data_IF_719568890051
#
_entry.id   IF_719568890051
#
_cell.length_a   1.000
_cell.length_b   1.000
_cell.length_c   1.000
_cell.angle_alpha   90.00
_cell.angle_beta   90.00
_cell.angle_gamma   90.00
#
_symmetry.space_group_name_H-M   'P 1'
#
loop_
_entity.id
_entity.type
_entity.pdbx_description
1 polymer ?
#
# COMPACT_ATOMS: atom_id res chain seq x y z
N UNK A 1 3.79 -7.00 -18.05
CA UNK A 1 3.78 -6.17 -17.11
C UNK A 1 3.58 -6.48 -15.79
N UNK A 2 3.77 -5.81 -15.04
CA UNK A 2 3.27 -6.21 -13.13
C UNK A 2 3.11 -4.85 -12.46
N UNK A 3 2.67 -4.79 -11.84
CA UNK A 3 2.66 -3.50 -10.97
C UNK A 3 2.91 -4.58 -9.15
N UNK A 4 4.03 -2.94 -8.67
CA UNK A 4 4.52 -3.13 -7.98
C UNK A 4 3.77 -2.32 -6.81
N UNK A 5 3.12 -2.68 -5.73
CA UNK A 5 1.95 -1.71 -5.28
C UNK A 5 2.32 -2.14 -3.25
N UNK A 6 2.82 -0.97 -2.57
CA UNK A 6 2.60 -0.77 -1.16
C UNK A 6 1.74 -0.31 -0.56
N UNK A 7 1.19 -0.87 0.91
CA UNK A 7 -0.08 -0.23 1.69
C UNK A 7 0.80 0.78 2.38
N UNK A 8 0.26 1.95 2.70
CA UNK A 8 1.14 2.74 3.91
C UNK A 8 -0.15 2.74 5.13
N UNK A 9 -0.03 1.68 6.15
CA UNK A 9 -0.64 1.84 6.86
C UNK A 9 -0.63 2.30 8.16
N UNK A 10 -1.98 2.70 9.06
CA UNK A 10 -1.59 3.49 10.25
C UNK A 10 -2.45 3.02 10.42
N UNK A 11 -2.85 2.67 11.67
CA UNK A 11 -4.04 2.25 13.32
C UNK A 11 -3.60 3.44 14.27
N UNK A 12 -5.04 3.70 14.69
CA UNK A 12 -4.38 4.39 16.44
C UNK A 12 -3.71 3.82 17.11
N UNK A 13 -3.05 2.44 17.06
CA UNK A 13 -2.52 1.85 17.98
C UNK A 13 -1.15 2.28 17.13
N UNK A 14 -0.46 2.08 16.35
CA UNK A 14 0.51 2.48 15.58
C UNK A 14 0.60 4.53 15.98
N UNK A 15 -0.27 4.53 15.44
CA UNK A 15 0.02 6.39 15.65
C UNK A 15 0.21 6.22 17.34
N UNK A 16 -0.04 5.93 18.26
CA UNK A 16 0.90 6.18 19.77
C UNK A 16 1.77 5.45 20.01
N UNK A 17 1.97 4.39 19.60
CA UNK A 17 3.29 3.45 19.86
C UNK A 17 4.66 5.19 19.43
N UNK A 18 4.45 5.59 17.63
CA UNK A 18 4.94 6.97 17.46
C UNK A 18 4.98 8.02 18.59
N UNK A 19 4.03 7.99 19.16
CA UNK A 19 3.93 9.31 19.79
C UNK A 19 4.42 8.94 21.04
N UNK A 20 4.85 7.86 21.59
CA UNK A 20 5.85 7.30 22.98
C UNK A 20 7.15 6.93 22.54
N UNK A 21 7.28 7.44 21.83
CA UNK A 21 8.95 6.65 20.80
C UNK A 21 8.71 5.31 21.01
N UNK A 22 8.39 4.31 21.40
CA UNK A 22 8.30 3.07 20.90
C UNK A 22 8.48 2.37 19.45
N UNK A 23 8.71 3.34 18.46
CA UNK A 23 9.25 3.17 17.49
C UNK A 23 9.20 4.50 16.43
N UNK A 24 10.51 4.23 15.83
CA UNK A 24 11.12 5.66 14.71
C UNK A 24 10.22 5.95 14.22
N UNK A 25 10.51 5.49 12.98
CA UNK A 25 9.10 5.77 11.90
C UNK A 25 7.82 4.31 11.78
N UNK A 26 7.24 4.75 10.81
CA UNK A 26 6.26 4.19 10.23
C UNK A 26 6.79 4.07 8.65
N UNK A 27 7.76 4.62 8.02
CA UNK A 27 8.06 4.92 6.51
C UNK A 27 9.22 4.52 6.86
N UNK A 28 9.51 4.01 5.57
CA UNK A 28 11.25 3.32 4.97
C UNK A 28 11.42 3.79 3.76
N UNK A 29 12.39 5.38 4.45
CA UNK A 29 12.58 5.94 3.26
C UNK A 29 13.60 4.94 2.15
N UNK A 30 14.40 3.56 2.84
CA UNK A 30 15.36 3.22 1.86
C UNK A 30 14.13 2.31 0.97
N UNK A 31 13.23 2.63 0.92
CA UNK A 31 11.93 1.95 -0.19
C UNK A 31 12.12 2.52 -1.36
N UNK A 32 11.94 3.85 -0.66
CA UNK A 32 11.71 4.96 -1.80
C UNK A 32 13.36 4.67 -2.89
N UNK A 33 13.96 4.57 -2.13
CA UNK A 33 15.61 4.87 -2.57
C UNK A 33 16.20 3.99 -3.33
N UNK A 34 15.33 2.79 -3.32
CA UNK A 34 15.17 1.41 -4.06
C UNK A 34 14.75 1.72 -5.37
N UNK A 35 13.01 2.52 -5.43
CA UNK A 35 12.21 2.61 -6.36
C UNK A 35 12.93 3.51 -7.39
N UNK A 36 13.72 4.51 -7.31
CA UNK A 36 14.18 5.49 -7.69
C UNK A 36 15.61 4.88 -8.03
N UNK A 37 16.48 4.35 -7.55
CA UNK A 37 17.66 3.75 -8.39
C UNK A 37 17.80 2.95 -9.48
N UNK A 38 16.39 2.07 -9.40
CA UNK A 38 15.80 0.87 -10.34
C UNK A 38 15.14 1.60 -11.68
N UNK A 39 15.14 2.89 -11.15
CA UNK A 39 13.35 3.30 -11.75
C UNK A 39 12.41 2.27 -12.35
N UNK A 40 12.08 2.22 -11.03
CA UNK A 40 10.68 1.94 -11.36
C UNK A 40 9.52 2.08 -11.03
N UNK A 41 8.11 1.95 -12.10
CA UNK A 41 7.12 2.34 -10.96
C UNK A 41 6.47 1.93 -10.11
N UNK A 42 5.54 2.12 -9.39
CA UNK A 42 4.90 1.73 -8.19
C UNK A 42 3.60 2.54 -8.17
N UNK A 43 2.86 1.56 -7.33
CA UNK A 43 1.53 2.53 -6.88
C UNK A 43 1.71 2.49 -5.35
N UNK A 44 1.16 3.70 -4.29
CA UNK A 44 0.95 3.22 -3.00
C UNK A 44 0.10 3.91 -2.46
N UNK A 45 -0.80 2.96 -2.08
CA UNK A 45 -2.43 3.29 -1.11
C UNK A 45 -2.24 3.82 0.04
N UNK A 46 -2.41 4.77 0.04
CA UNK A 46 -1.90 5.57 1.22
C UNK A 46 -3.18 5.81 2.17
N UNK A 47 -3.07 5.69 3.57
CA UNK A 47 -3.91 5.64 4.89
C UNK A 47 -4.35 7.06 4.93
N UNK A 48 -5.17 7.86 5.62
CA UNK A 48 -5.38 9.23 6.01
C UNK A 48 -4.65 9.35 7.05
N UNK A 49 -4.59 8.29 7.91
CA UNK A 49 -3.90 8.96 9.00
C UNK A 49 -2.10 8.32 9.06
N UNK A 50 -2.01 8.25 7.97
CA UNK A 50 -0.80 7.49 7.65
C UNK A 50 0.12 9.31 7.06
N UNK A 51 -1.14 9.78 5.93
CA UNK A 51 -0.73 10.68 5.61
C UNK A 51 -0.88 12.26 6.05
N UNK A 52 -1.64 12.49 7.24
CA UNK A 52 -1.71 13.11 8.36
C UNK A 52 -0.28 12.94 9.62
N UNK A 53 0.39 11.68 9.43
CA UNK A 53 0.94 11.63 10.35
C UNK A 53 2.82 11.84 9.41
N UNK A 54 2.84 12.29 8.48
CA UNK A 54 3.92 11.84 7.15
C UNK A 54 3.42 12.42 6.13
N UNK A 55 3.19 13.87 6.45
CA UNK A 55 2.63 14.97 5.13
C UNK A 55 3.52 15.45 4.21
N UNK A 56 5.12 15.08 4.93
CA UNK A 56 5.91 15.44 3.64
C UNK A 56 6.38 14.39 2.86
N UNK A 57 6.56 12.91 3.64
CA UNK A 57 6.72 12.40 2.77
C UNK A 57 5.32 11.66 1.68
N UNK A 58 3.90 11.55 2.29
CA UNK A 58 3.15 12.01 1.56
C UNK A 58 3.39 12.82 -0.12
N UNK A 59 3.44 13.90 0.45
CA UNK A 59 3.61 14.69 -1.11
C UNK A 59 5.03 14.47 -1.77
N UNK A 60 6.02 13.99 -1.28
CA UNK A 60 7.00 13.64 -1.62
C UNK A 60 6.44 12.19 -2.83
N UNK A 61 5.86 11.49 -2.37
CA UNK A 61 5.47 10.39 -3.33
C UNK A 61 4.59 10.79 -4.65
N UNK A 62 3.87 11.88 -3.76
CA UNK A 62 2.83 12.06 -4.75
C UNK A 62 3.22 12.83 -5.74
N UNK A 63 4.14 13.61 -5.81
CA UNK A 63 5.14 14.12 -6.50
C UNK A 63 6.11 13.92 -7.91
N UNK A 64 6.32 12.16 -7.49
CA UNK A 64 7.04 11.36 -8.43
C UNK A 64 6.32 11.16 -9.49
N UNK A 65 7.16 11.25 -10.54
CA UNK A 65 6.38 10.54 -11.37
C UNK A 65 6.32 9.20 -11.97
N UNK A 66 7.37 8.13 -11.06
CA UNK A 66 7.04 7.21 -11.17
C UNK A 66 6.15 6.01 -9.77
N UNK A 67 5.58 7.44 -9.44
CA UNK A 67 4.27 7.06 -8.17
C UNK A 67 3.22 7.54 -8.64
N UNK A 68 2.13 6.33 -8.42
CA UNK A 68 0.98 6.36 -8.46
C UNK A 68 0.26 6.36 -7.28
N UNK A 69 -0.95 7.40 -6.77
CA UNK A 69 -1.28 7.26 -5.07
C UNK A 69 -2.53 6.74 -5.18
N UNK A 70 -3.06 5.78 -4.31
CA UNK A 70 -4.34 5.02 -4.17
C UNK A 70 -4.32 5.45 -2.70
N UNK A 71 -5.96 5.41 -2.12
CA UNK A 71 -6.55 5.34 -0.98
C UNK A 71 -6.94 3.71 -0.20
N UNK A 72 -6.41 3.89 0.79
CA UNK A 72 -6.08 2.63 1.38
C UNK A 72 -7.21 2.78 3.15
N UNK A 73 -8.09 3.83 3.49
CA UNK A 73 -8.82 4.07 4.30
C UNK A 73 -8.68 4.90 5.40
N UNK A 74 -9.06 5.22 6.12
CA UNK A 74 -8.39 6.31 6.99
C UNK A 74 -7.45 5.66 8.43
N UNK A 75 -8.39 4.80 8.92
CA UNK A 75 -7.79 4.06 10.09
C UNK A 75 -7.00 2.44 9.94
N UNK A 76 -7.24 2.58 9.08
CA UNK A 76 -6.37 0.76 8.88
C UNK A 76 -7.58 0.06 9.30
N UNK A 77 -9.00 -0.09 9.10
CA UNK A 77 -9.57 -0.59 10.02
C UNK A 77 -10.53 -1.97 9.24
N UNK A 78 -10.42 -3.01 9.33
CA UNK A 78 -11.02 -3.81 8.58
C UNK A 78 -12.61 -3.45 8.42
N UNK A 79 -12.98 -4.04 6.67
CA UNK A 79 -14.54 -3.71 6.25
C UNK A 79 -15.04 -4.82 6.90
N UNK A 80 -14.67 -6.24 7.39
CA UNK A 80 -15.25 -7.49 7.56
C UNK A 80 -14.89 -7.52 8.84
N UNK A 81 -16.03 -8.38 9.44
CA UNK A 81 -15.70 -9.12 10.87
C UNK A 81 -14.80 -9.69 11.43
N UNK A 82 -14.02 -10.24 10.43
CA UNK A 82 -12.63 -10.78 11.03
C UNK A 82 -11.72 -10.80 9.80
N UNK A 83 -10.60 -9.99 10.24
CA UNK A 83 -9.44 -9.90 9.55
C UNK A 83 -8.30 -9.84 10.13
N UNK A 84 -7.23 -10.85 10.22
CA UNK A 84 -6.13 -10.75 11.00
C UNK A 84 -6.10 -9.64 11.93
N UNK A 85 -7.07 -9.71 13.11
CA UNK A 85 -7.16 -9.21 14.41
C UNK A 85 -7.10 -7.59 14.03
N UNK A 86 -7.29 -6.85 12.55
CA UNK A 86 -7.77 -5.75 12.69
C UNK A 86 -8.99 -5.34 13.57
N UNK A 87 -8.82 -4.37 13.59
CA UNK A 87 -10.55 -3.47 14.65
C UNK A 87 -11.38 -3.73 13.01
N UNK A 88 -12.36 -3.57 12.93
CA UNK A 88 -13.57 -3.44 12.51
C UNK A 88 -14.08 -2.00 12.36
N UNK A 89 -14.53 -2.27 11.26
CA UNK A 89 -15.79 -0.74 11.07
C UNK A 89 -16.80 -1.03 10.30
N UNK A 90 -18.20 -0.52 11.45
CA UNK A 90 -19.21 -0.62 11.30
C UNK A 90 -19.60 -0.29 9.79
N UNK A 91 -20.29 -1.46 9.16
CA UNK A 91 -21.01 -0.74 7.38
C UNK A 91 -21.25 0.47 7.46
N UNK A 92 -21.77 1.22 8.65
CA UNK A 92 -22.91 2.36 8.72
C UNK A 92 -21.59 3.69 8.46
N UNK A 93 -20.26 3.01 8.84
CA UNK A 93 -19.41 4.21 8.23
C UNK A 93 -17.94 4.16 7.55
N UNK A 94 -18.46 3.21 6.64
CA UNK A 94 -17.13 2.93 5.30
C UNK A 94 -17.26 3.70 4.97
N UNK A 95 -18.17 4.58 4.44
CA UNK A 95 -17.94 5.70 3.37
C UNK A 95 -17.23 6.59 4.29
N UNK A 96 -17.24 7.29 5.16
CA UNK A 96 -17.28 8.11 6.17
C UNK A 96 -15.52 8.12 6.35
N UNK A 97 -15.14 6.58 6.68
CA UNK A 97 -13.54 6.89 6.42
C UNK A 97 -12.78 6.67 5.66
N UNK A 98 -13.67 6.20 4.69
CA UNK A 98 -12.93 6.11 2.97
C UNK A 98 -12.58 7.59 2.49
N UNK A 99 -14.30 8.36 3.06
CA UNK A 99 -14.28 9.60 2.07
C UNK A 99 -13.23 10.80 2.89
N UNK A 100 -13.16 10.34 4.73
CA UNK A 100 -12.18 11.14 5.32
C UNK A 100 -10.74 11.10 4.79
N UNK A 101 -10.49 9.63 4.12
CA UNK A 101 -8.76 9.12 4.32
C UNK A 101 -8.87 9.96 1.96
N UNK A 102 -9.94 10.12 1.61
CA UNK A 102 -9.44 10.83 -0.04
C UNK A 102 -9.50 11.96 0.69
N UNK A 103 -10.33 12.72 1.30
CA UNK A 103 -9.90 14.66 1.16
C UNK A 103 -8.58 14.86 1.93
N UNK A 104 -8.29 13.93 3.04
CA UNK A 104 -7.41 14.28 3.40
C UNK A 104 -5.73 14.09 2.21
N UNK A 105 -5.74 12.97 1.97
CA UNK A 105 -4.74 12.57 0.85
C UNK A 105 -4.84 13.80 -0.28
N UNK A 106 -5.70 14.44 -0.33
CA UNK A 106 -6.18 15.11 -1.78
C UNK A 106 -6.14 16.43 -1.08
N UNK A 107 -5.79 17.22 0.22
CA UNK A 107 -5.77 17.97 1.06
C UNK A 107 -3.88 18.06 0.84
N UNK A 108 -3.86 17.21 1.38
CA UNK A 108 -1.99 17.10 1.48
C UNK A 108 -1.17 16.84 0.37
N UNK A 109 -1.46 15.90 -0.77
CA UNK A 109 -0.98 15.73 -1.80
C UNK A 109 -1.31 16.42 -2.97
N UNK A 110 -2.23 17.07 -3.11
CA UNK A 110 -2.88 17.38 -4.45
C UNK A 110 -3.96 17.06 -5.73
N UNK A 111 -2.98 15.12 -4.87
CA UNK A 111 -3.65 14.31 -5.85
C UNK A 111 -5.06 13.69 -5.77
N UNK A 112 -5.80 13.73 -6.31
CA UNK A 112 -7.03 12.59 -5.90
C UNK A 112 -7.13 11.34 -5.94
N UNK A 113 -7.10 10.07 -5.74
CA UNK A 113 -7.26 9.02 -5.54
C UNK A 113 -8.16 8.26 -6.41
N UNK A 114 -7.66 7.46 -7.37
CA UNK A 114 -8.92 6.81 -8.33
C UNK A 114 -9.27 5.24 -7.65
N UNK A 115 -8.13 5.08 -6.93
CA UNK A 115 -7.62 3.52 -6.77
C UNK A 115 -8.08 3.60 -5.38
N UNK A 116 -8.63 2.25 -4.65
CA UNK A 116 -8.90 2.04 -3.39
C UNK A 116 -8.33 0.64 -2.95
N UNK A 117 -7.98 0.06 -2.22
CA UNK A 117 -7.54 -1.04 -1.31
C UNK A 117 -7.84 -1.10 -0.19
N UNK A 118 -8.96 -2.37 0.19
CA UNK A 118 -9.34 -2.78 1.31
C UNK A 118 -8.28 -3.20 2.29
N UNK A 119 -7.91 -2.46 3.93
CA UNK A 119 -7.10 -2.91 4.58
C UNK A 119 -7.14 -4.32 5.20
N UNK A 120 -5.89 -5.07 4.73
CA UNK A 120 -6.02 -6.80 4.63
C UNK A 120 -6.67 -7.45 3.79
N UNK A 121 -7.05 -6.65 2.91
CA UNK A 121 -7.90 -7.04 2.18
C UNK A 121 -8.98 -7.88 2.16
N UNK A 122 -9.72 -7.23 3.51
CA UNK A 122 -10.79 -7.89 3.63
C UNK A 122 -12.24 -7.00 3.49
N UNK A 123 -13.18 -7.56 3.01
CA UNK A 123 -14.01 -6.88 2.42
C UNK A 123 -15.20 -8.28 1.79
N UNK A 124 -16.56 -7.32 1.65
CA UNK A 124 -17.85 -8.10 1.14
C UNK A 124 -18.11 -7.74 -0.40
N UNK A 125 -18.80 -8.16 -0.66
CA UNK A 125 -19.57 -7.43 -2.21
C UNK A 125 -20.43 -6.15 -1.62
N UNK A 126 -20.95 -5.57 -0.51
CA UNK A 126 -21.74 -4.58 -0.50
C UNK A 126 -20.53 -3.47 -0.75
N UNK A 127 -19.45 -3.22 -0.03
CA UNK A 127 -18.23 -2.71 0.30
C UNK A 127 -17.97 -2.31 -1.25
N UNK A 128 -17.81 -3.44 -1.80
CA UNK A 128 -17.34 -2.75 -3.38
C UNK A 128 -18.44 -2.16 -4.32
N UNK A 129 -19.68 -2.40 -3.74
CA UNK A 129 -20.58 -1.07 -4.78
C UNK A 129 -21.01 -0.30 -3.88
N UNK A 130 -20.82 0.07 -2.78
CA UNK A 130 -20.94 1.19 -1.73
C UNK A 130 -19.22 2.11 -2.32
N UNK A 131 -18.27 1.82 -2.09
CA UNK A 131 -17.25 2.44 -2.92
C UNK A 131 -17.51 2.37 -4.28
N UNK A 132 -17.42 2.11 -5.24
CA UNK A 132 -18.35 2.49 -6.60
C UNK A 132 -18.66 3.65 -6.68
N UNK A 133 -19.59 4.20 -5.62
CA UNK A 133 -20.37 5.46 -5.74
C UNK A 133 -19.46 6.39 -5.46
N UNK A 134 -18.78 6.47 -4.53
CA UNK A 134 -17.12 7.48 -4.99
C UNK A 134 -16.74 7.43 -6.13
N UNK A 135 -16.46 7.00 -6.99
CA UNK A 135 -16.07 6.83 -8.00
C UNK A 135 -14.68 6.00 -8.11
N UNK A 136 -14.49 5.18 -6.69
CA UNK A 136 -12.97 4.32 -6.75
C UNK A 136 -13.32 3.24 -7.23
N UNK A 137 -12.04 3.01 -7.85
CA UNK A 137 -11.94 1.57 -8.36
C UNK A 137 -11.22 0.93 -7.22
N UNK A 138 -11.51 -0.35 -7.09
CA UNK A 138 -11.27 -1.13 -6.23
C UNK A 138 -10.24 -1.98 -6.51
N UNK A 139 -9.09 -2.07 -6.35
CA UNK A 139 -7.78 -2.80 -6.52
C UNK A 139 -7.44 -3.72 -5.57
N UNK A 140 -7.06 -5.08 -5.74
CA UNK A 140 -7.03 -6.43 -4.62
C UNK A 140 -5.41 -6.40 -5.36
N UNK A 141 -5.07 -7.75 -5.02
CA UNK A 141 -3.33 -8.46 -5.42
C UNK A 141 -4.16 -9.78 -6.10
N UNK A 142 -3.04 -10.37 -6.76
CA UNK A 142 -2.50 -11.92 -6.59
C UNK A 142 -1.19 -12.30 -6.35
N UNK A 143 -0.44 -11.46 -5.76
CA UNK A 143 0.58 -12.27 -4.93
C UNK A 143 0.84 -11.33 -4.14
N UNK A 144 0.62 -12.22 -3.29
CA UNK A 144 1.35 -11.46 -1.89
C UNK A 144 2.73 -11.85 -1.46
N UNK A 145 3.59 -10.67 -0.89
CA UNK A 145 4.63 -11.01 -0.52
C UNK A 145 5.19 -11.69 0.81
N UNK A 146 4.27 -10.89 1.74
CA UNK A 146 4.27 -11.75 2.92
C UNK A 146 5.31 -11.17 3.94
N UNK A 147 5.45 -9.47 3.50
CA UNK A 147 6.56 -8.77 4.11
C UNK A 147 5.84 -8.22 6.02
N UNK A 148 4.72 -8.20 6.12
CA UNK A 148 4.08 -7.68 7.08
C UNK A 148 4.74 -7.75 8.34
N UNK A 149 5.33 -9.25 8.91
CA UNK A 149 5.38 -9.48 10.28
C UNK A 149 6.94 -10.36 9.80
N UNK A 150 7.24 -10.45 8.61
CA UNK A 150 8.46 -11.30 7.63
C UNK A 150 9.70 -10.73 8.73
N UNK A 151 10.64 -11.57 9.45
CA UNK A 151 12.02 -11.15 9.48
C UNK A 151 13.11 -11.59 8.42
N UNK A 152 12.67 -12.69 7.28
CA UNK A 152 13.45 -13.29 6.59
C UNK A 152 12.97 -12.86 5.10
N UNK A 153 13.89 -11.78 4.56
CA UNK A 153 14.05 -11.32 3.31
C UNK A 153 13.90 -12.25 1.98
N UNK A 154 14.53 -13.58 2.46
CA UNK A 154 14.63 -14.90 1.70
C UNK A 154 13.12 -15.03 1.67
N UNK A 155 12.05 -15.79 2.35
CA UNK A 155 11.30 -15.86 2.46
C UNK A 155 10.04 -15.18 1.72
N UNK A 156 10.27 -13.90 1.52
CA UNK A 156 9.57 -12.61 0.57
C UNK A 156 10.03 -12.65 -0.72
N UNK A 157 11.37 -12.77 -0.70
CA UNK A 157 11.65 -12.94 -2.21
C UNK A 157 11.48 -14.23 -3.19
N UNK A 158 11.13 -15.29 -2.59
CA UNK A 158 10.86 -16.74 -2.98
C UNK A 158 9.27 -16.59 -2.91
N UNK A 159 8.23 -16.05 -2.25
CA UNK A 159 6.82 -15.93 -2.43
C UNK A 159 6.84 -15.13 -3.75
N UNK A 160 7.39 -13.55 -3.81
CA UNK A 160 7.32 -13.31 -5.13
C UNK A 160 7.90 -13.54 -6.17
N UNK A 161 8.86 -14.24 -5.88
CA UNK A 161 9.31 -14.52 -7.58
C UNK A 161 9.12 -16.10 -7.86
N UNK A 162 8.35 -16.70 -6.79
CA UNK A 162 7.70 -17.87 -7.71
C UNK A 162 5.82 -17.84 -7.81
N UNK A 163 5.42 -16.79 -7.40
CA UNK A 163 3.83 -16.27 -8.07
C UNK A 163 3.63 -15.00 -9.24
N UNK A 164 4.81 -14.31 -9.20
CA UNK A 164 4.84 -13.44 -9.82
C UNK A 164 4.71 -14.24 -11.57
N UNK A 165 3.51 -13.71 -12.47
CA UNK A 165 3.28 -13.74 -13.46
C UNK A 165 2.76 -13.12 -14.32
N UNK A 166 2.86 -12.59 -15.83
CA UNK A 166 2.40 -11.36 -16.56
C UNK A 166 0.75 -11.08 -16.56
N UNK A 167 0.82 -9.49 -15.67
CA UNK A 167 -0.32 -8.81 -15.44
C UNK A 167 -0.45 -8.70 -13.58
N UNK A 168 0.60 -9.54 -12.89
CA UNK A 168 0.34 -9.82 -11.54
C UNK A 168 0.51 -7.96 -10.68
N UNK A 169 -0.18 -8.19 -9.59
CA UNK A 169 -0.46 -7.24 -8.58
C UNK A 169 0.51 -7.27 -7.36
N UNK A 170 1.31 -6.67 -6.85
CA UNK A 170 2.01 -7.96 -5.57
C UNK A 170 1.97 -6.75 -5.14
N UNK A 171 1.46 -6.81 -3.60
CA UNK A 171 1.40 -6.34 -2.26
C UNK A 171 2.57 -6.46 -1.67
N UNK A 172 2.96 -5.48 -1.36
CA UNK A 172 4.17 -4.97 0.10
C UNK A 172 3.58 -3.70 0.56
N UNK A 173 4.42 -3.86 1.98
CA UNK A 173 4.43 -2.95 2.69
C UNK A 173 5.43 -1.60 3.21
N UNK A 174 4.72 -0.42 2.82
CA UNK A 174 6.02 0.55 2.70
C UNK A 174 6.65 1.25 3.85
N UNK A 175 6.16 0.28 5.34
CA UNK A 175 6.68 0.66 6.57
C UNK A 175 8.39 0.36 7.00
N UNK A 176 8.43 0.85 7.90
CA UNK A 176 9.85 0.75 8.79
C UNK A 176 9.62 -0.31 9.77
N UNK A 177 10.22 -0.42 10.82
CA UNK A 177 10.37 -0.81 12.45
C UNK A 177 9.68 -2.45 13.02
N UNK A 178 9.05 -2.60 13.22
CA UNK A 178 8.31 -4.19 13.83
C UNK A 178 7.45 -4.66 12.66
N UNK A 179 6.92 -3.77 12.04
CA UNK A 179 5.91 -4.19 10.56
C UNK A 179 6.84 -3.98 9.42
N UNK A 180 7.16 -5.07 8.61
CA UNK A 180 7.61 -5.33 7.34
C UNK A 180 9.17 -4.82 7.49
N UNK A 181 9.44 -5.30 8.23
CA UNK A 181 11.18 -5.10 8.94
C UNK A 181 12.33 -5.39 7.14
N UNK A 182 11.83 -6.16 6.83
CA UNK A 182 12.41 -6.86 5.74
C UNK A 182 11.97 -6.47 4.09
N UNK A 183 11.56 -5.79 3.96
CA UNK A 183 10.65 -4.88 2.82
C UNK A 183 12.01 -4.70 1.44
N UNK A 184 12.71 -3.72 2.44
CA UNK A 184 13.61 -3.38 1.51
C UNK A 184 15.11 -4.18 1.18
N UNK A 185 14.87 -4.84 1.79
CA UNK A 185 15.88 -6.08 2.11
C UNK A 185 15.55 -6.78 0.91
N UNK A 186 14.60 -7.50 0.20
CA UNK A 186 14.00 -7.90 -0.33
C UNK A 186 13.63 -7.37 -1.81
N UNK A 187 13.29 -6.15 -1.45
CA UNK A 187 13.35 -5.50 -3.13
C UNK A 187 14.69 -5.56 -3.81
N UNK A 188 15.94 -5.08 -3.33
CA UNK A 188 16.81 -4.99 -3.94
C UNK A 188 17.06 -6.22 -4.35
N UNK A 189 16.66 -7.38 -4.48
CA UNK A 189 16.83 -9.31 -5.01
C UNK A 189 15.58 -8.93 -6.42
N UNK A 190 14.25 -9.11 -5.39
CA UNK A 190 13.32 -8.87 -6.38
C UNK A 190 13.43 -8.63 -7.77
N UNK A 191 13.71 -6.95 -7.75
CA UNK A 191 13.54 -5.71 -8.66
C UNK A 191 14.32 -6.49 -9.85
N UNK A 192 15.76 -6.21 -9.92
CA UNK A 192 16.59 -7.06 -10.94
C UNK A 192 16.63 -8.16 -11.08
N UNK A 193 15.89 -8.99 -10.22
CA UNK A 193 15.71 -10.24 -10.80
C UNK A 193 14.39 -10.62 -11.62
N UNK A 194 13.28 -9.82 -11.34
CA UNK A 194 11.93 -9.83 -12.53
C UNK A 194 12.36 -8.79 -13.31
N UNK A 195 13.20 -7.69 -13.22
CA UNK A 195 13.83 -7.08 -14.80
C UNK A 195 14.62 -8.18 -15.52
N UNK A 196 15.45 -9.14 -15.42
CA UNK A 196 16.36 -9.79 -15.96
C UNK A 196 15.30 -11.24 -16.06
N UNK A 197 14.07 -11.35 -16.04
CA UNK A 197 12.82 -11.81 -16.28
C UNK A 197 12.17 -11.15 -17.71
N UNK A 198 12.30 -10.18 -17.50
CA UNK A 198 11.96 -9.29 -18.72
C UNK A 198 10.44 -8.52 -18.43
N UNK A 199 10.04 -8.37 -17.17
CA UNK A 199 8.73 -7.74 -16.57
C UNK A 199 9.13 -6.26 -16.62
N UNK A 200 8.41 -5.48 -16.81
CA UNK A 200 8.04 -4.01 -16.54
C UNK A 200 7.07 -3.95 -15.79
N UNK A 201 7.94 -2.54 -14.37
CA UNK A 201 6.95 -2.35 -13.39
C UNK A 201 6.38 -1.02 -14.41
N UNK A 202 4.81 -1.49 -13.79
CA UNK A 202 3.78 -0.31 -14.21
C UNK A 202 3.11 -0.09 -12.75
N UNK A 203 2.39 1.54 -13.57
CA UNK A 203 1.40 1.46 -12.41
C UNK A 203 0.34 1.13 -12.35
N UNK A 204 -0.99 0.75 -11.42
CA UNK A 204 -2.42 -0.09 -11.43
C UNK A 204 -2.73 1.11 -12.57
N UNK A 205 -2.76 2.36 -13.15
CA UNK A 205 -3.37 2.65 -13.85
C UNK A 205 -2.95 2.07 -15.32
N UNK A 206 -1.79 1.87 -15.52
CA UNK A 206 -1.02 1.75 -16.94
C UNK A 206 -1.43 0.07 -16.56
N UNK A 207 -0.88 -0.67 -15.72
CA UNK A 207 -1.64 -1.90 -16.27
C UNK A 207 -2.82 -2.47 -16.16
N UNK A 208 -4.09 -1.72 -15.85
CA UNK A 208 -5.35 -1.93 -16.05
C UNK A 208 -6.22 -0.96 -17.80
N UNK A 209 -5.01 0.06 -18.21
CA UNK A 209 -5.72 0.22 -19.49
C UNK A 209 -4.79 0.08 -20.51
N UNK A 210 -4.15 -1.65 -20.43
CA UNK A 210 -3.86 -2.10 -21.65
C UNK A 210 -4.30 -3.13 -22.24
#
# INVERSE_FOLDING_TARGET
MIALTFDADMTPAMRQMLDRGLVKSWYNQAIKTTLDAYHVKATVFLGGLWTKTYPDEARTLAHDPLIEIGNHSYNHYAFANSCYGLPSIPDSEDIDDVQEAQNIITKTTGVTPKYFRFPGGCYDSVDVVTLAKLGLTVVHWDVVAGDGFNENAQSIINAVDSQTINGSIIVMHIHDGPYAPKTNDALIEIIPYLQAQGYQFVTISELLNY
#
